data_IF_742940427564
#
_entry.id   IF_742940427564
#
_cell.length_a   1.000
_cell.length_b   1.000
_cell.length_c   1.000
_cell.angle_alpha   90.00
_cell.angle_beta   90.00
_cell.angle_gamma   90.00
#
_symmetry.space_group_name_H-M   'P 1'
#
loop_
_entity.id
_entity.type
_entity.pdbx_description
1 polymer ?
#
# COMPACT_ATOMS: atom_id res chain seq x y z
N UNK A 1 -26.07 -4.74 -5.07
CA UNK A 1 -25.01 -3.34 -5.02
C UNK A 1 -23.82 -3.68 -4.33
N UNK A 2 -22.56 -2.96 -5.40
CA UNK A 2 -21.01 -3.03 -4.68
C UNK A 2 -21.12 -3.20 -3.08
N UNK A 3 -20.51 -3.47 -2.36
CA UNK A 3 -20.67 -2.81 -0.94
C UNK A 3 -19.20 -3.29 -0.13
N UNK A 4 -18.80 -3.48 1.07
CA UNK A 4 -17.54 -3.53 1.81
C UNK A 4 -17.74 -5.48 1.70
N UNK A 5 -16.70 -6.02 1.40
CA UNK A 5 -16.06 -6.91 1.99
C UNK A 5 -16.61 -7.72 3.63
N UNK A 6 -16.33 -8.72 4.17
CA UNK A 6 -16.51 -9.17 5.46
C UNK A 6 -15.80 -8.68 6.35
N UNK A 7 -14.43 -8.15 6.14
CA UNK A 7 -13.82 -7.43 6.86
C UNK A 7 -13.20 -6.56 6.70
N UNK A 8 -13.99 -5.50 5.27
CA UNK A 8 -13.69 -4.07 4.34
C UNK A 8 -12.00 -4.31 4.98
N UNK A 9 -11.26 -5.36 4.83
CA UNK A 9 -9.48 -5.33 4.28
C UNK A 9 -9.02 -6.33 3.28
N UNK A 10 -7.99 -5.96 2.67
CA UNK A 10 -7.60 -6.33 1.77
C UNK A 10 -7.32 -7.91 2.13
N UNK A 11 -7.31 -8.49 3.12
CA UNK A 11 -7.43 -10.09 3.44
C UNK A 11 -8.92 -10.75 3.42
N UNK A 12 -9.74 -9.80 2.71
CA UNK A 12 -11.04 -10.16 1.87
C UNK A 12 -10.51 -10.95 0.94
N UNK A 13 -9.49 -10.80 -0.04
CA UNK A 13 -9.14 -11.84 -1.00
C UNK A 13 -9.14 -13.45 -0.76
N UNK A 14 -9.11 -14.23 -0.83
CA UNK A 14 -8.69 -15.50 0.05
C UNK A 14 -7.36 -15.91 -0.78
N UNK A 15 -6.80 -16.81 0.70
CA UNK A 15 -5.51 -16.93 0.26
C UNK A 15 -4.44 -15.87 0.98
N UNK A 16 -4.89 -14.92 0.87
CA UNK A 16 -3.47 -13.27 1.37
C UNK A 16 -3.93 -13.23 2.34
N UNK A 17 -2.68 -12.97 3.30
CA UNK A 17 -2.22 -12.93 4.70
C UNK A 17 -1.80 -11.33 4.80
N UNK A 18 -1.52 -10.87 5.97
CA UNK A 18 -0.85 -9.68 6.42
C UNK A 18 -0.22 -9.76 7.51
N UNK A 19 1.01 -9.34 8.28
CA UNK A 19 1.48 -9.00 8.98
C UNK A 19 2.05 -7.56 9.35
N UNK A 20 2.46 -7.59 10.16
CA UNK A 20 3.16 -6.12 10.69
C UNK A 20 4.27 -6.66 11.92
N UNK A 21 5.31 -5.82 11.80
CA UNK A 21 6.60 -5.56 12.57
C UNK A 21 6.56 -4.02 13.14
N UNK A 22 6.78 -3.67 14.48
CA UNK A 22 6.87 -2.17 15.12
C UNK A 22 7.81 -2.18 15.88
N UNK A 23 8.68 -1.11 15.47
CA UNK A 23 9.71 -0.49 16.59
C UNK A 23 9.44 0.80 17.30
N UNK A 24 8.95 0.12 18.28
CA UNK A 24 8.44 1.50 18.69
C UNK A 24 9.49 2.98 19.58
N UNK A 25 10.96 2.02 19.82
CA UNK A 25 11.86 3.04 20.01
C UNK A 25 12.55 3.68 18.84
N UNK A 26 12.56 3.04 17.74
CA UNK A 26 12.93 3.92 16.15
C UNK A 26 11.67 4.44 15.55
N UNK A 27 10.61 4.52 16.33
CA UNK A 27 9.65 4.76 15.25
C UNK A 27 9.29 4.80 14.28
N UNK A 28 9.40 3.33 13.39
CA UNK A 28 9.85 2.58 12.48
C UNK A 28 8.64 1.42 12.40
N UNK A 29 8.28 0.26 11.08
CA UNK A 29 8.14 -0.61 10.86
C UNK A 29 8.18 -1.16 9.81
N UNK A 30 7.69 -2.70 9.47
CA UNK A 30 7.45 -3.18 8.54
C UNK A 30 6.20 -3.85 8.44
N UNK A 31 5.49 -4.17 6.96
CA UNK A 31 4.60 -4.68 6.91
C UNK A 31 4.60 -5.73 5.97
N UNK A 32 4.40 -6.76 5.75
CA UNK A 32 4.12 -7.71 4.42
C UNK A 32 3.07 -8.86 3.95
N UNK A 33 3.22 -8.59 2.74
CA UNK A 33 1.64 -9.39 2.29
C UNK A 33 1.84 -10.78 2.34
N UNK A 34 1.83 -11.42 2.22
CA UNK A 34 2.07 -12.78 1.84
C UNK A 34 0.89 -13.89 1.25
N UNK A 35 0.55 -14.01 0.08
CA UNK A 35 0.08 -14.92 -0.23
C UNK A 35 0.74 -16.52 -0.84
N UNK A 36 -0.87 -16.60 -0.22
CA UNK A 36 -0.86 -18.70 -0.16
C UNK A 36 0.62 -19.56 -0.69
N UNK A 37 0.26 -18.87 -2.23
CA UNK A 37 1.11 -19.26 -3.30
C UNK A 37 1.34 -17.98 -4.38
N UNK A 38 2.32 -18.40 -5.07
CA UNK A 38 2.82 -17.01 -5.89
C UNK A 38 1.52 -16.89 -6.81
N UNK A 39 1.39 -15.65 -6.88
CA UNK A 39 0.70 -14.27 -7.24
C UNK A 39 0.73 -13.74 -8.33
N UNK A 40 0.14 -13.66 -9.76
CA UNK A 40 0.50 -12.58 -10.76
C UNK A 40 0.56 -11.36 -10.45
N UNK A 41 1.53 -10.27 -10.53
CA UNK A 41 1.53 -9.06 -10.03
C UNK A 41 2.27 -7.93 -11.35
N UNK A 42 2.04 -7.04 -10.69
CA UNK A 42 2.52 -6.35 -11.31
C UNK A 42 2.41 -4.26 -10.90
N UNK A 43 3.34 -3.64 -11.26
CA UNK A 43 3.13 -1.98 -10.03
C UNK A 43 3.39 -1.22 -11.56
N UNK A 44 2.98 0.33 -10.14
CA UNK A 44 2.85 1.37 -11.23
C UNK A 44 3.67 2.38 -10.55
N UNK A 45 4.51 2.57 -11.06
CA UNK A 45 5.21 3.63 -10.20
C UNK A 45 5.40 5.28 -10.72
N UNK A 46 4.33 6.43 -10.07
CA UNK A 46 4.34 7.83 -10.66
C UNK A 46 5.26 8.66 -9.59
N UNK A 47 5.51 8.46 -8.29
CA UNK A 47 6.13 9.53 -7.79
C UNK A 47 7.89 9.72 -8.23
N UNK A 48 8.35 10.94 -8.02
CA UNK A 48 9.86 11.32 -9.18
C UNK A 48 10.89 10.92 -8.16
N UNK A 49 10.63 9.90 -6.66
CA UNK A 49 11.72 9.62 -5.77
C UNK A 49 12.05 8.11 -5.37
N UNK A 50 11.07 7.54 -6.16
CA UNK A 50 10.60 5.99 -5.54
C UNK A 50 11.95 5.55 -5.06
N UNK A 51 11.54 4.62 -3.51
CA UNK A 51 12.89 3.68 -2.80
C UNK A 51 12.13 2.09 -3.52
N UNK A 52 12.04 1.81 -4.12
CA UNK A 52 12.08 0.39 -4.50
C UNK A 52 13.14 -0.86 -4.47
N UNK A 53 12.85 -2.49 -4.58
CA UNK A 53 13.42 -3.45 -4.79
C UNK A 53 12.61 -4.42 -5.86
N UNK A 54 12.85 -5.35 -6.85
CA UNK A 54 12.89 -6.22 -7.28
C UNK A 54 11.53 -5.63 -8.39
N UNK A 55 11.02 -4.72 -8.44
CA UNK A 55 9.91 -3.73 -9.19
C UNK A 55 9.89 -3.90 -10.90
N UNK A 56 11.39 -4.20 -11.12
CA UNK A 56 11.47 -4.87 -12.81
C UNK A 56 10.88 -6.00 -13.12
N UNK A 57 10.91 -6.83 -11.65
CA UNK A 57 10.65 -8.80 -12.21
C UNK A 57 8.94 -8.44 -12.18
N UNK A 58 8.76 -6.98 -12.20
CA UNK A 58 7.04 -7.38 -12.66
C UNK A 58 6.80 -6.48 -13.85
N UNK A 59 7.12 -6.35 -14.43
CA UNK A 59 7.20 -5.36 -15.32
C UNK A 59 6.64 -6.40 -16.49
N UNK A 60 5.40 -6.09 -17.14
CA UNK A 60 4.85 -6.98 -18.10
C UNK A 60 5.28 -7.73 -19.37
N UNK A 61 7.21 -7.04 -20.04
CA UNK A 61 7.66 -7.58 -20.84
C UNK A 61 8.86 -8.56 -20.54
N UNK A 62 9.09 -8.84 -18.98
CA UNK A 62 9.68 -9.52 -18.07
C UNK A 62 8.68 -10.58 -17.87
N UNK A 63 9.60 -11.79 -17.62
CA UNK A 63 9.57 -13.54 -17.28
C UNK A 63 8.65 -13.55 -16.12
N UNK A 64 9.23 -12.89 -15.15
CA UNK A 64 8.75 -13.28 -13.65
C UNK A 64 7.24 -12.92 -13.03
N UNK A 65 6.33 -11.67 -13.53
CA UNK A 65 5.40 -11.51 -13.52
C UNK A 65 4.23 -12.00 -11.99
N UNK A 66 5.53 -12.69 -11.37
CA UNK A 66 4.87 -13.21 -10.05
C UNK A 66 5.58 -12.45 -8.96
N UNK A 67 4.59 -12.78 -7.48
CA UNK A 67 5.38 -12.26 -6.46
C UNK A 67 5.02 -13.71 -5.14
N UNK A 68 5.92 -13.56 -4.59
CA UNK A 68 5.76 -14.57 -3.37
C UNK A 68 5.53 -13.99 -2.27
N UNK A 69 6.12 -12.83 -1.74
CA UNK A 69 5.66 -11.63 -0.88
C UNK A 69 5.68 -10.20 -1.43
N UNK A 70 5.04 -9.21 -0.77
CA UNK A 70 5.42 -8.00 -0.81
C UNK A 70 5.89 -7.22 0.77
N UNK A 71 6.76 -6.25 0.44
CA UNK A 71 7.70 -5.61 1.72
C UNK A 71 6.92 -4.11 1.65
N UNK A 72 6.39 -3.65 2.51
CA UNK A 72 6.16 -2.35 2.71
C UNK A 72 6.90 -2.01 3.90
N UNK A 73 7.75 -0.90 4.17
CA UNK A 73 8.93 -0.91 5.18
C UNK A 73 8.62 0.78 5.67
N UNK A 74 9.38 1.57 6.63
CA UNK A 74 9.71 2.69 7.01
C UNK A 74 11.71 2.29 6.60
N UNK A 75 12.16 3.21 6.82
CA UNK A 75 13.49 3.54 6.66
C UNK A 75 13.98 3.89 5.39
N UNK A 76 13.14 4.23 4.82
CA UNK A 76 13.68 5.02 3.27
C UNK A 76 14.73 3.66 2.78
N UNK A 77 16.11 3.86 2.11
CA UNK A 77 17.06 3.16 1.78
C UNK A 77 17.16 1.67 2.82
N UNK A 78 17.69 2.15 3.55
CA UNK A 78 17.37 0.67 5.11
C UNK A 78 16.32 0.08 4.85
N UNK A 79 15.48 0.51 4.71
CA UNK A 79 14.17 -0.20 4.94
C UNK A 79 13.80 -1.29 3.72
N UNK A 80 14.50 -1.31 2.65
CA UNK A 80 15.36 -2.19 1.99
C UNK A 80 15.39 -3.54 2.39
N UNK A 81 15.92 -3.82 3.37
CA UNK A 81 16.84 -4.73 4.25
C UNK A 81 15.33 -5.81 4.76
N UNK A 82 14.35 -5.07 4.84
CA UNK A 82 13.36 -5.89 5.19
C UNK A 82 13.01 -6.93 4.23
N UNK A 83 13.32 -6.81 3.21
CA UNK A 83 12.90 -7.94 2.39
C UNK A 83 14.30 -8.91 2.05
N UNK A 84 15.20 -8.65 2.54
CA UNK A 84 16.19 -9.98 3.09
C UNK A 84 15.65 -10.70 4.20
N UNK A 85 15.18 -10.37 5.03
CA UNK A 85 14.66 -11.30 6.30
C UNK A 85 13.40 -12.01 5.46
N UNK A 86 12.33 -11.50 4.81
CA UNK A 86 11.28 -12.29 4.00
C UNK A 86 12.24 -13.33 3.37
N UNK A 87 13.10 -13.33 2.15
CA UNK A 87 13.36 -13.68 1.61
C UNK A 87 14.45 -14.98 1.85
N UNK A 88 14.63 -14.67 2.94
CA UNK A 88 15.51 -16.15 3.69
C UNK A 88 14.67 -16.72 4.35
N UNK A 89 14.17 -16.27 5.02
CA UNK A 89 13.36 -16.83 5.62
C UNK A 89 12.07 -17.72 4.59
N UNK A 90 11.24 -17.72 3.49
CA UNK A 90 10.74 -17.78 2.43
C UNK A 90 11.69 -19.44 2.32
N UNK A 91 13.03 -18.46 1.48
CA UNK A 91 13.81 -19.63 0.84
C UNK A 91 13.69 -21.03 1.83
N UNK A 92 14.31 -20.60 3.59
CA UNK A 92 14.52 -21.54 4.46
C UNK A 92 13.39 -22.65 4.09
N UNK A 93 11.78 -22.33 3.83
CA UNK A 93 10.86 -22.80 4.23
C UNK A 93 10.59 -23.39 2.65
N UNK A 94 11.55 -23.39 1.65
CA UNK A 94 11.08 -24.20 0.54
C UNK A 94 10.41 -23.20 -0.61
N UNK A 95 9.79 -21.87 0.11
CA UNK A 95 8.93 -21.08 -0.60
C UNK A 95 10.03 -20.35 -2.19
N UNK A 96 9.62 -20.17 -3.20
CA UNK A 96 10.15 -19.56 -4.21
C UNK A 96 10.21 -20.25 -5.76
N UNK A 97 10.93 -19.64 -6.59
CA UNK A 97 11.06 -20.64 -7.76
C UNK A 97 12.22 -21.60 -7.27
N UNK A 98 12.08 -22.76 -7.60
CA UNK A 98 12.76 -24.22 -8.02
C UNK A 98 13.88 -24.36 -9.61
N UNK A 99 14.18 -23.32 -9.47
CA UNK A 99 15.45 -23.42 -10.66
C UNK A 99 16.34 -24.47 -11.39
N UNK A 100 16.74 -25.54 -9.92
CA UNK A 100 17.64 -26.69 -10.16
C UNK A 100 17.56 -27.63 -8.74
N UNK A 101 17.16 -28.47 -9.33
CA UNK A 101 17.34 -29.84 -7.79
C UNK A 101 18.57 -29.56 -6.89
N UNK A 102 18.01 -29.59 -5.74
CA UNK A 102 19.18 -29.24 -4.36
C UNK A 102 19.57 -28.11 -4.69
N UNK A 103 19.52 -26.69 -5.20
CA UNK A 103 19.15 -25.51 -4.99
C UNK A 103 18.50 -24.38 -3.91
N UNK A 104 18.51 -23.40 -2.87
CA UNK A 104 17.64 -23.05 -2.38
C UNK A 104 16.41 -22.57 -3.45
N UNK A 105 15.42 -22.45 -2.78
CA UNK A 105 14.22 -21.76 -3.43
C UNK A 105 14.64 -20.26 -3.76
N UNK A 106 13.82 -19.79 -4.38
CA UNK A 106 14.23 -18.42 -4.98
C UNK A 106 13.03 -17.39 -4.65
N UNK A 107 12.67 -16.84 -3.48
CA UNK A 107 11.34 -15.74 -3.64
C UNK A 107 11.42 -14.85 -4.57
N UNK A 108 11.00 -14.67 -4.73
CA UNK A 108 10.34 -12.97 -5.76
C UNK A 108 9.95 -12.20 -4.50
N UNK A 109 10.13 -10.77 -3.77
CA UNK A 109 10.20 -10.27 -3.04
C UNK A 109 9.79 -8.94 -3.20
N UNK A 110 9.24 -8.18 -3.77
CA UNK A 110 9.54 -6.92 -4.13
C UNK A 110 8.71 -6.07 -2.57
N UNK A 111 9.81 -4.88 -2.69
CA UNK A 111 9.71 -3.62 -2.02
C UNK A 111 9.74 -2.68 -2.07
N UNK A 112 8.81 -1.67 -1.29
CA UNK A 112 9.06 -0.39 -1.73
C UNK A 112 8.58 0.36 -0.17
N UNK A 113 9.64 1.44 -0.38
CA UNK A 113 9.72 1.84 0.97
C UNK A 113 9.49 3.57 1.06
N UNK A 114 9.30 4.34 2.09
CA UNK A 114 8.69 5.32 2.60
C UNK A 114 9.55 5.79 3.51
N UNK A 115 10.41 6.99 3.63
CA UNK A 115 10.93 7.65 4.46
C UNK A 115 10.36 8.22 6.21
N UNK A 116 10.65 7.88 6.58
CA UNK A 116 10.52 8.13 8.14
C UNK A 116 11.39 8.36 9.12
N UNK A 117 12.19 8.48 8.60
CA UNK A 117 14.20 8.82 9.49
C UNK A 117 13.69 10.10 9.58
N UNK A 118 13.21 11.33 9.74
CA UNK A 118 13.22 12.31 10.47
C UNK A 118 11.90 12.35 11.29
N UNK A 119 11.16 11.48 11.19
CA UNK A 119 9.87 11.26 11.98
C UNK A 119 10.02 11.15 13.35
N UNK A 120 10.95 11.27 14.21
CA UNK A 120 11.18 11.26 15.63
C UNK A 120 11.80 9.75 15.94
N UNK A 121 12.01 9.60 17.10
CA UNK A 121 12.26 8.01 17.58
C UNK A 121 14.18 7.96 17.20
N UNK A 122 14.63 6.56 17.93
CA UNK A 122 15.94 6.64 18.33
C UNK A 122 16.41 5.72 16.62
N UNK A 123 17.32 6.35 15.52
CA UNK A 123 17.76 6.11 14.75
C UNK A 123 19.35 5.86 14.61
N UNK A 124 19.80 5.95 15.64
CA UNK A 124 21.42 5.54 16.04
C UNK A 124 21.57 4.12 16.53
N UNK A 125 21.46 3.11 15.47
CA UNK A 125 21.49 1.99 15.38
C UNK A 125 22.92 1.37 14.50
N UNK A 126 23.83 2.49 13.93
CA UNK A 126 24.96 2.12 13.26
C UNK A 126 25.15 1.17 12.29
N UNK A 127 25.93 0.00 12.17
CA UNK A 127 25.53 -1.01 11.15
C UNK A 127 24.64 -1.84 10.79
N UNK A 128 23.71 -1.80 12.19
CA UNK A 128 22.55 -2.44 12.16
C UNK A 128 21.39 -2.18 12.34
N UNK A 129 20.81 -1.60 11.00
CA UNK A 129 19.13 -1.19 10.99
C UNK A 129 18.37 -2.17 11.16
N UNK A 130 17.43 -1.98 11.84
CA UNK A 130 16.14 -3.34 12.36
C UNK A 130 15.73 -3.48 11.31
N UNK A 131 15.86 -3.09 9.84
CA UNK A 131 14.68 -3.96 9.24
C UNK A 131 14.52 -5.16 8.87
N UNK A 132 15.50 -5.33 8.70
CA UNK A 132 15.92 -6.80 8.09
C UNK A 132 15.18 -8.19 9.20
N UNK A 133 15.41 -7.80 10.68
CA UNK A 133 14.93 -8.13 11.70
C UNK A 133 13.31 -8.24 11.48
N UNK A 134 12.83 -6.63 11.16
CA UNK A 134 11.27 -6.46 11.34
C UNK A 134 10.73 -7.44 10.36
N UNK A 135 11.13 -7.36 9.30
CA UNK A 135 11.21 -8.56 8.10
C UNK A 135 10.18 -9.62 8.48
N UNK A 136 11.61 -10.40 9.07
CA UNK A 136 11.52 -11.52 9.73
C UNK A 136 9.87 -11.88 10.66
N UNK A 137 10.28 -10.62 11.56
CA UNK A 137 9.01 -10.91 12.02
C UNK A 137 7.48 -10.60 12.01
N UNK A 138 7.46 -9.35 10.87
CA UNK A 138 6.36 -9.21 10.47
C UNK A 138 5.71 -10.56 9.19
N UNK A 139 6.36 -11.02 9.03
CA UNK A 139 6.19 -12.44 8.17
C UNK A 139 6.19 -13.59 9.59
N UNK A 140 6.04 -13.50 10.38
CA UNK A 140 5.75 -14.20 11.50
C UNK A 140 4.65 -13.81 12.05
N UNK A 141 4.21 -12.93 12.11
CA UNK A 141 2.90 -12.10 12.38
C UNK A 141 1.09 -12.33 11.55
N UNK A 142 1.56 -13.00 10.63
CA UNK A 142 0.65 -13.31 9.33
C UNK A 142 -0.71 -13.13 9.96
N UNK A 143 -1.55 -12.46 9.41
CA UNK A 143 -2.97 -12.67 9.72
C UNK A 143 -3.87 -12.04 9.14
N UNK A 144 -5.13 -12.85 8.85
CA UNK A 144 -6.18 -12.36 7.97
C UNK A 144 -6.96 -10.89 8.76
N UNK A 145 -7.04 -10.79 9.58
CA UNK A 145 -7.57 -9.57 10.71
C UNK A 145 -6.01 -8.87 11.09
N UNK A 146 -5.79 -7.97 10.83
CA UNK A 146 -4.71 -6.91 11.24
C UNK A 146 -5.12 -5.84 11.50
N UNK A 147 -3.95 -4.91 12.58
CA UNK A 147 -4.08 -3.91 13.14
C UNK A 147 -4.01 -2.33 11.59
N UNK A 148 -5.09 -1.50 11.84
CA UNK A 148 -4.72 -0.36 10.66
C UNK A 148 -4.03 0.59 11.89
N UNK A 149 -4.07 2.31 10.84
CA UNK A 149 -3.62 3.35 11.66
C UNK A 149 -1.67 3.22 12.19
N UNK A 150 -1.40 3.69 13.10
CA UNK A 150 0.19 3.81 13.07
C UNK A 150 0.58 2.89 13.58
N UNK A 151 0.21 1.56 12.82
CA UNK A 151 1.42 0.01 12.67
C UNK A 151 2.39 -0.24 11.50
N UNK A 152 3.01 -0.89 11.66
CA UNK A 152 4.14 -1.72 10.82
C UNK A 152 4.76 -0.33 10.02
N UNK A 153 4.53 -0.44 8.56
CA UNK A 153 5.24 0.60 7.59
C UNK A 153 4.39 2.02 7.63
N UNK A 154 3.22 1.84 8.66
CA UNK A 154 2.79 3.06 8.84
C UNK A 154 3.03 4.02 10.16
N UNK A 155 3.97 3.12 11.08
CA UNK A 155 4.15 3.58 12.36
C UNK A 155 4.91 4.85 12.39
N UNK A 156 5.60 4.83 11.72
CA UNK A 156 6.73 6.60 11.34
C UNK A 156 6.00 7.53 10.43
N UNK A 157 4.64 7.04 9.42
CA UNK A 157 4.36 7.70 8.25
C UNK A 157 3.47 9.10 9.16
N UNK A 158 3.70 9.88 7.82
CA UNK A 158 3.56 11.45 8.25
C UNK A 158 2.25 11.70 6.73
N UNK A 159 1.04 12.33 6.63
CA UNK A 159 0.20 12.64 5.66
C UNK A 159 0.22 14.26 5.87
N UNK A 160 0.66 14.78 4.60
CA UNK A 160 0.98 16.50 5.01
C UNK A 160 1.46 16.27 6.40
N UNK A 161 1.22 17.37 7.04
CA UNK A 161 1.77 17.92 8.70
C UNK A 161 0.75 16.79 9.73
N UNK A 162 -0.03 16.16 9.11
CA UNK A 162 -0.85 15.04 10.09
C UNK A 162 0.00 13.62 10.16
N UNK A 163 -0.25 12.79 11.40
CA UNK A 163 0.16 11.44 11.36
C UNK A 163 -0.44 10.30 9.77
N UNK A 164 0.46 9.98 9.48
CA UNK A 164 -0.25 9.16 8.41
C UNK A 164 -0.53 7.73 8.74
N UNK A 165 -0.63 6.78 8.29
CA UNK A 165 -1.02 5.34 8.74
C UNK A 165 -0.52 4.43 7.59
N UNK A 166 -1.05 3.24 8.02
CA UNK A 166 -1.35 2.23 7.30
C UNK A 166 -3.34 1.89 7.17
N UNK A 167 -4.04 1.84 6.31
CA UNK A 167 -5.28 1.48 6.40
C UNK A 167 -5.26 0.37 5.03
N UNK A 168 -6.67 -0.16 5.00
CA UNK A 168 -6.85 -0.98 4.36
C UNK A 168 -8.33 -0.80 3.91
N UNK A 169 -8.90 -1.64 2.77
CA UNK A 169 -10.32 -1.21 2.27
C UNK A 169 -11.05 -2.38 1.68
N UNK A 170 -12.16 -2.98 1.13
CA UNK A 170 -12.52 -3.93 0.05
C UNK A 170 -13.76 -3.83 -0.58
N UNK A 171 -13.95 -4.31 -1.73
CA UNK A 171 -15.36 -4.32 -1.87
C UNK A 171 -15.83 -5.65 -2.43
N UNK A 172 -17.30 -6.19 -2.10
CA UNK A 172 -17.57 -7.07 -2.69
C UNK A 172 -18.04 -7.26 -4.44
N UNK A 173 -17.77 -7.08 -5.58
CA UNK A 173 -18.23 -6.13 -6.70
C UNK A 173 -19.88 -7.57 -6.69
N UNK A 174 -20.20 -8.39 -6.25
CA UNK A 174 -21.53 -8.93 -6.62
C UNK A 174 -20.71 -10.60 -7.37
N UNK A 175 -21.27 -11.69 -7.29
CA UNK A 175 -20.62 -13.14 -8.16
C UNK A 175 -19.48 -13.18 -7.76
N UNK A 176 -19.63 -13.31 -6.07
CA UNK A 176 -17.58 -13.41 -5.78
C UNK A 176 -16.58 -12.58 -6.50
N UNK A 177 -16.95 -11.74 -7.08
CA UNK A 177 -15.51 -10.67 -7.08
C UNK A 177 -15.47 -9.99 -6.37
N UNK A 178 -14.22 -9.94 -5.87
CA UNK A 178 -13.23 -9.29 -4.55
C UNK A 178 -12.53 -8.48 -5.21
N UNK A 179 -12.56 -7.11 -4.80
CA UNK A 179 -11.41 -6.16 -4.90
C UNK A 179 -11.01 -5.89 -3.45
N UNK A 180 -9.53 -5.84 -2.74
CA UNK A 180 -9.20 -4.77 -1.77
C UNK A 180 -7.92 -4.56 -2.34
N UNK A 181 -7.51 -3.06 -1.43
CA UNK A 181 -6.14 -2.48 -1.16
C UNK A 181 -6.12 -2.25 0.27
N UNK A 182 -4.58 -1.92 0.42
CA UNK A 182 -3.87 -1.83 1.33
C UNK A 182 -3.18 -0.67 1.07
N UNK A 183 -3.14 0.31 1.74
CA UNK A 183 -1.96 1.13 1.57
C UNK A 183 -1.32 1.87 2.90
N UNK A 184 0.13 2.46 2.62
CA UNK A 184 1.13 2.84 3.82
C UNK A 184 0.40 4.66 2.96
N UNK A 185 0.24 5.65 4.08
CA UNK A 185 -0.21 6.79 3.83
C UNK A 185 0.57 8.12 4.35
N UNK A 186 1.98 8.34 3.71
CA UNK A 186 3.11 9.24 3.88
C UNK A 186 3.24 10.49 2.69
N UNK A 187 2.38 11.01 2.01
CA UNK A 187 2.10 12.06 1.04
C UNK A 187 2.62 13.40 1.37
N UNK A 188 3.16 14.30 0.93
CA UNK A 188 3.64 15.60 1.07
C UNK A 188 1.84 16.16 1.40
N UNK A 189 1.18 15.84 -0.14
CA UNK A 189 -0.12 16.33 -0.24
C UNK A 189 -1.18 16.65 0.99
N UNK A 190 -2.08 17.30 1.41
CA UNK A 190 -3.18 17.04 2.19
C UNK A 190 -3.71 15.91 1.62
N UNK A 191 -4.49 15.24 3.01
CA UNK A 191 -5.38 13.97 2.62
C UNK A 191 -7.03 14.82 3.54
N UNK A 192 -7.18 15.59 3.73
CA UNK A 192 -7.97 16.68 4.13
C UNK A 192 -8.22 18.20 3.10
N UNK A 193 -9.23 18.24 3.28
CA UNK A 193 -10.13 19.62 2.33
C UNK A 193 -9.67 21.23 3.23
N UNK A 194 -9.76 22.03 2.87
CA UNK A 194 -9.46 23.23 3.26
C UNK A 194 -10.05 23.46 5.04
N UNK A 195 -10.93 22.69 4.83
CA UNK A 195 -11.65 22.74 6.00
C UNK A 195 -11.05 22.23 7.57
N UNK A 196 -9.58 21.57 7.14
CA UNK A 196 -8.88 19.93 7.90
C UNK A 196 -9.98 19.04 8.59
N UNK A 197 -11.19 19.12 8.54
CA UNK A 197 -11.63 18.14 8.76
C UNK A 197 -12.50 16.73 7.98
N UNK A 198 -12.99 17.21 6.75
CA UNK A 198 -13.18 16.37 5.58
C UNK A 198 -12.37 16.05 5.16
N UNK A 199 -11.83 14.63 4.79
CA UNK A 199 -11.07 13.60 3.86
C UNK A 199 -11.94 14.18 2.48
N UNK A 200 -10.54 14.27 1.54
CA UNK A 200 -10.74 14.62 -0.01
C UNK A 200 -11.26 13.18 -0.44
N UNK A 201 -11.28 11.80 0.56
CA UNK A 201 -11.89 10.45 -0.44
C UNK A 201 -13.73 10.50 0.60
N UNK A 202 -13.88 11.59 1.39
CA UNK A 202 -15.93 11.48 1.59
C UNK A 202 -16.38 10.54 0.76
N UNK A 203 -16.46 10.96 -0.59
CA UNK A 203 -17.86 10.74 -1.65
C UNK A 203 -17.70 9.10 -1.97
N UNK A 204 -16.47 8.55 -0.78
CA UNK A 204 -16.24 7.15 -1.10
C UNK A 204 -16.61 6.20 -0.11
N UNK A 205 -16.25 7.51 1.02
CA UNK A 205 -16.69 6.24 2.77
C UNK A 205 -18.14 5.71 2.57
N UNK A 206 -18.15 4.51 3.33
CA UNK A 206 -18.64 3.50 3.41
C UNK A 206 -18.86 2.89 4.84
N UNK A 207 -20.39 2.84 5.75
CA UNK A 207 -20.55 3.12 7.13
C UNK A 207 -20.00 4.09 7.91
N UNK A 208 -19.04 5.00 7.58
CA UNK A 208 -18.65 5.94 8.36
C UNK A 208 -17.25 5.64 8.98
N UNK A 209 -16.70 5.15 8.27
CA UNK A 209 -15.43 4.22 8.09
C UNK A 209 -14.07 4.91 8.83
N UNK A 210 -14.16 6.42 8.69
CA UNK A 210 -13.55 7.05 8.64
C UNK A 210 -14.21 8.63 9.06
N UNK A 211 -15.44 8.07 9.77
CA UNK A 211 -16.02 9.84 10.63
C UNK A 211 -17.11 10.21 9.72
N UNK A 212 -17.58 9.98 8.79
CA UNK A 212 -18.97 10.14 8.01
C UNK A 212 -18.76 11.98 7.70
N UNK A 213 -17.98 12.20 7.61
CA UNK A 213 -17.79 13.71 7.31
C UNK A 213 -18.06 14.35 6.33
N UNK A 214 -18.89 15.14 5.58
CA UNK A 214 -19.12 16.07 4.56
C UNK A 214 -19.01 17.18 4.51
N UNK A 215 -18.48 17.36 3.29
CA UNK A 215 -18.27 19.42 3.26
C UNK A 215 -20.35 20.16 3.32
N UNK A 216 -20.01 20.52 4.63
CA UNK A 216 -21.15 21.50 4.74
C UNK A 216 -21.70 22.68 4.19
N UNK A 217 -20.67 22.88 3.18
CA UNK A 217 -21.05 24.45 2.30
C UNK A 217 -19.74 23.99 1.01
N UNK A 218 -20.32 24.86 -0.24
CA UNK A 218 -19.30 24.95 -0.90
C UNK A 218 -17.65 25.61 -0.49
N UNK A 219 -16.81 24.62 -0.49
CA UNK A 219 -15.59 25.18 -0.23
C UNK A 219 -14.51 25.85 -1.37
N UNK A 220 -13.85 26.62 -0.97
CA UNK A 220 -12.93 26.78 -2.45
C UNK A 220 -11.93 25.63 -2.38
N UNK A 221 -11.61 25.39 -3.62
CA UNK A 221 -10.45 24.20 -3.48
C UNK A 221 -9.79 24.82 -4.14
N UNK A 222 -9.47 26.13 -5.08
CA UNK A 222 -8.49 26.64 -5.97
C UNK A 222 -7.19 26.49 -5.39
N UNK A 223 -6.80 26.63 -4.68
CA UNK A 223 -5.91 26.72 -4.09
C UNK A 223 -4.84 25.28 -4.39
N UNK A 224 -3.87 25.28 -5.02
CA UNK A 224 -3.19 24.10 -5.65
C UNK A 224 -2.78 23.32 -4.74
N UNK A 225 -1.83 24.16 -3.72
CA UNK A 225 -1.19 23.80 -2.68
C UNK A 225 -1.78 24.28 -0.76
N UNK A 226 -2.79 22.81 -0.24
CA UNK A 226 -3.11 23.34 0.77
C UNK A 226 -1.96 22.93 1.63
N UNK A 227 -2.52 24.24 2.74
CA UNK A 227 -2.20 24.42 4.04
C UNK A 227 -1.45 23.08 4.65
N UNK A 228 -2.42 22.46 4.96
CA UNK A 228 -2.42 21.16 5.44
C UNK A 228 -0.95 20.15 4.73
N UNK A 229 -0.69 20.51 3.59
CA UNK A 229 0.44 19.68 2.83
C UNK A 229 1.87 20.42 3.51
N UNK A 230 2.68 19.54 3.49
CA UNK A 230 4.20 19.58 4.17
C UNK A 230 5.35 20.39 3.29
N UNK A 231 4.50 21.31 2.03
CA UNK A 231 5.12 22.00 1.32
C UNK A 231 5.47 23.61 1.86
N UNK A 232 5.23 24.31 2.75
CA UNK A 232 5.68 25.18 3.15
C UNK A 232 7.30 24.61 4.03
N UNK A 233 7.26 23.41 4.73
CA UNK A 233 8.31 22.87 5.36
C UNK A 233 9.61 22.76 4.39
N UNK A 234 9.05 22.69 3.21
CA UNK A 234 9.97 22.21 1.99
C UNK A 234 11.49 22.83 1.62
N UNK A 235 12.04 23.97 2.23
CA UNK A 235 13.01 24.63 2.02
C UNK A 235 14.49 23.53 1.70
N UNK A 236 14.28 22.48 2.51
CA UNK A 236 15.45 21.37 2.43
C UNK A 236 14.34 19.63 1.78
N UNK A 237 13.69 19.71 1.25
CA UNK A 237 13.48 18.65 0.50
C UNK A 237 14.46 17.61 -0.61
N UNK A 238 14.86 16.73 0.32
CA UNK A 238 15.28 15.77 -1.15
C UNK A 238 13.90 15.37 -1.69
N UNK A 239 14.34 14.09 -2.93
CA UNK A 239 13.76 13.00 -3.28
C UNK A 239 14.09 12.14 -2.72
N UNK A 240 12.47 11.41 -2.54
CA UNK A 240 11.86 10.21 -1.73
C UNK A 240 11.46 10.24 -0.64
N UNK A 241 12.04 11.67 0.25
CA UNK A 241 11.12 12.34 1.34
C UNK A 241 10.07 11.50 2.01
N UNK A 242 9.04 11.27 0.98
CA UNK A 242 7.57 11.23 0.99
C UNK A 242 7.27 10.35 0.01
N UNK A 243 6.12 9.54 0.59
CA UNK A 243 5.64 8.32 -0.62
C UNK A 243 4.31 7.93 0.13
N UNK A 244 3.48 7.48 -0.82
CA UNK A 244 2.34 6.66 -0.93
C UNK A 244 2.50 5.53 -1.27
N UNK A 245 2.64 4.28 -0.27
CA UNK A 245 2.53 2.87 -1.21
C UNK A 245 1.74 2.22 -1.24
N UNK A 246 1.29 1.86 -2.33
CA UNK A 246 0.04 0.89 -2.37
C UNK A 246 0.08 -0.67 -3.01
N UNK A 247 -1.06 -1.15 -2.46
CA UNK A 247 -1.13 -2.38 -3.29
C UNK A 247 -2.64 -2.91 -3.24
N UNK A 248 -3.00 -3.53 -4.28
CA UNK A 248 -4.49 -3.86 -4.65
C UNK A 248 -4.62 -5.14 -5.09
N UNK A 249 -5.46 -5.94 -4.49
CA UNK A 249 -5.56 -7.38 -4.88
C UNK A 249 -6.64 -7.90 -5.45
N UNK A 250 -6.99 -8.54 -6.08
CA UNK A 250 -8.31 -9.41 -6.46
C UNK A 250 -8.28 -10.69 -6.68
N UNK A 251 -9.64 -11.51 -6.81
CA UNK A 251 -9.67 -12.66 -6.39
C UNK A 251 -9.34 -13.16 -8.37
N UNK A 252 -9.41 -12.46 -9.43
CA UNK A 252 -9.57 -12.47 -10.76
C UNK A 252 -8.28 -13.21 -11.09
N UNK A 253 -8.64 -13.95 -12.43
CA UNK A 253 -7.50 -14.48 -12.89
C UNK A 253 -7.02 -13.38 -13.98
N UNK A 254 -5.98 -13.01 -13.74
CA UNK A 254 -4.97 -11.61 -14.67
C UNK A 254 -3.77 -11.94 -14.91
N UNK A 255 -3.76 -11.69 -16.41
CA UNK A 255 -2.08 -11.28 -16.70
C UNK A 255 -1.44 -10.23 -16.43
N UNK A 256 0.21 -10.63 -16.52
CA UNK A 256 1.21 -9.54 -16.04
C UNK A 256 0.68 -8.23 -16.42
N UNK A 257 0.24 -7.96 -17.66
CA UNK A 257 -0.45 -7.00 -18.40
C UNK A 257 -1.69 -6.14 -17.90
N UNK A 258 -2.91 -7.10 -17.85
CA UNK A 258 -3.51 -6.82 -17.01
C UNK A 258 -3.39 -6.22 -15.55
N UNK A 259 -2.68 -6.95 -14.66
CA UNK A 259 -2.38 -6.34 -13.41
C UNK A 259 -1.45 -4.90 -13.71
N UNK A 260 -0.97 -5.03 -14.45
CA UNK A 260 -0.22 -3.58 -14.85
C UNK A 260 -1.23 -2.46 -14.95
N UNK A 261 -2.41 -2.86 -15.92
CA UNK A 261 -3.39 -2.09 -16.42
C UNK A 261 -4.20 -1.55 -14.91
N UNK A 262 -4.58 -2.47 -13.82
CA UNK A 262 -5.03 -2.54 -12.71
C UNK A 262 -4.15 -1.37 -11.90
N UNK A 263 -2.91 -1.58 -11.92
CA UNK A 263 -2.35 -0.62 -11.43
C UNK A 263 -2.43 0.77 -11.64
N UNK A 264 -2.38 0.73 -13.23
CA UNK A 264 -2.26 2.35 -13.83
C UNK A 264 -3.52 2.99 -13.05
N UNK A 265 -4.85 2.36 -13.27
CA UNK A 265 -6.44 2.76 -12.93
C UNK A 265 -6.26 2.88 -11.61
N UNK A 266 -5.58 1.82 -10.50
CA UNK A 266 -5.92 2.08 -8.89
C UNK A 266 -5.39 3.39 -8.83
N UNK A 267 -3.92 3.78 -9.37
CA UNK A 267 -3.30 5.07 -8.50
C UNK A 267 -4.00 6.18 -8.68
N UNK A 268 -5.34 6.69 -9.82
CA UNK A 268 -6.64 7.44 -9.20
C UNK A 268 -6.86 7.38 -7.99
N UNK A 269 -6.92 6.80 -7.31
CA UNK A 269 -7.30 6.29 -5.84
C UNK A 269 -6.23 7.46 -5.25
N UNK A 270 -5.36 7.38 -5.59
CA UNK A 270 -4.29 8.45 -4.47
C UNK A 270 -4.95 9.21 -4.92
N UNK A 271 -4.51 10.27 -6.07
CA UNK A 271 -5.23 11.49 -6.31
C UNK A 271 -6.68 11.87 -5.95
N UNK A 272 -7.55 11.34 -5.75
CA UNK A 272 -8.46 10.91 -5.32
C UNK A 272 -8.94 11.81 -3.51
N UNK A 273 -7.73 10.71 -2.67
CA UNK A 273 -7.56 11.24 -1.24
C UNK A 273 -6.43 12.09 -1.10
N UNK A 274 -5.68 12.53 -1.97
CA UNK A 274 -4.10 13.05 -1.44
C UNK A 274 -4.13 14.57 -2.25
N UNK A 275 -3.93 15.62 -2.29
CA UNK A 275 -3.76 17.10 -2.66
C UNK A 275 -2.65 18.18 -2.23
N UNK A 276 -1.50 17.94 -3.05
CA UNK A 276 -1.55 16.98 -4.68
C UNK A 276 -0.93 15.92 -4.26
N UNK A 277 -0.59 15.20 -5.29
CA UNK A 277 0.03 13.51 -5.59
C UNK A 277 0.86 13.70 -6.35
N UNK A 278 1.40 12.60 -6.52
CA UNK A 278 2.68 12.35 -7.49
C UNK A 278 3.99 13.58 -7.47
N UNK A 279 3.98 14.12 -6.61
CA UNK A 279 5.00 15.42 -6.53
C UNK A 279 6.18 14.57 -7.16
N UNK A 280 7.22 15.34 -8.06
CA UNK A 280 8.17 14.81 -8.12
C UNK A 280 9.18 14.12 -7.02
N UNK A 281 8.75 14.98 -5.52
CA UNK A 281 9.67 14.62 -4.38
C UNK A 281 8.95 13.64 -3.56
N UNK A 282 7.55 13.22 -4.62
CA UNK A 282 6.93 11.84 -3.82
C UNK A 282 7.63 10.46 -4.18
N UNK A 283 7.51 9.39 -3.82
CA UNK A 283 7.85 7.70 -3.86
C UNK A 283 7.00 7.24 -4.69
N UNK A 284 5.42 7.97 -4.47
CA UNK A 284 4.32 6.98 -4.90
C UNK A 284 4.51 5.33 -5.68
N UNK A 285 4.19 4.33 -4.95
CA UNK A 285 4.51 2.74 -5.92
C UNK A 285 2.96 2.11 -5.13
N UNK A 286 2.52 1.66 -6.69
CA UNK A 286 1.54 1.30 -6.44
C UNK A 286 1.47 -0.56 -7.20
N UNK A 287 1.46 -1.81 -6.32
CA UNK A 287 1.55 -2.67 -6.65
C UNK A 287 -0.14 -3.46 -6.68
N UNK A 288 0.06 -4.10 -7.81
CA UNK A 288 -1.84 -4.66 -8.52
C UNK A 288 -1.41 -6.26 -8.25
N UNK A 289 -1.68 -7.56 -7.01
CA UNK A 289 -2.00 -8.64 -7.44
C UNK A 289 -3.14 -9.37 -7.74
N UNK A 290 -3.08 -10.93 -8.24
CA UNK A 290 -4.25 -11.41 -8.62
C UNK A 290 -3.93 -13.24 -8.31
N UNK A 291 -4.85 -13.28 -7.25
CA UNK A 291 -5.20 -14.50 -7.14
C UNK A 291 -5.16 -15.73 -8.11
N UNK A 292 -5.67 -15.39 -9.30
CA UNK A 292 -6.92 -16.24 -10.19
C UNK A 292 -7.52 -17.50 -10.10
N UNK A 293 -8.28 -17.03 -8.80
CA UNK A 293 -9.37 -18.10 -8.46
C UNK A 293 -10.28 -17.73 -8.90
N UNK A 294 -11.36 -16.73 -10.13
CA UNK A 294 -11.66 -16.36 -10.53
C UNK A 294 -11.88 -16.57 -11.94
N UNK A 295 -11.97 -16.70 -12.99
CA UNK A 295 -11.86 -17.01 -14.46
C UNK A 295 -12.80 -15.50 -14.87
N UNK A 296 -12.54 -14.91 -15.73
CA UNK A 296 -13.39 -13.44 -16.01
C UNK A 296 -13.86 -14.08 -17.51
N UNK A 297 -15.12 -13.43 -17.95
CA UNK A 297 -15.84 -14.21 -19.35
C UNK A 297 -14.95 -13.51 -20.35
N UNK A 298 -14.55 -14.22 -21.50
CA UNK A 298 -13.85 -13.64 -22.33
C UNK A 298 -14.17 -12.72 -22.95
N UNK A 299 -13.39 -12.32 -24.58
CA UNK A 299 -13.88 -11.48 -25.38
C UNK A 299 -14.54 -9.77 -24.49
N UNK A 300 -14.94 -9.38 -25.66
CA UNK A 300 -15.74 -7.81 -24.46
C UNK A 300 -16.24 -7.44 -23.46
N UNK A 301 -16.63 -8.92 -23.17
CA UNK A 301 -16.73 -8.79 -21.21
C UNK A 301 -15.91 -8.29 -20.47
N UNK A 302 -14.49 -9.41 -20.22
CA UNK A 302 -13.89 -9.28 -20.25
C UNK A 302 -13.06 -8.10 -19.91
N UNK A 303 -13.17 -6.82 -21.13
CA UNK A 303 -12.49 -5.51 -21.03
C UNK A 303 -13.38 -4.57 -19.89
N UNK A 304 -14.85 -4.86 -19.80
CA UNK A 304 -15.73 -4.04 -18.71
C UNK A 304 -15.74 -4.70 -17.24
N UNK A 305 -15.40 -5.87 -17.24
CA UNK A 305 -14.98 -6.54 -15.62
C UNK A 305 -14.02 -5.69 -15.67
N UNK A 306 -12.77 -5.80 -16.28
CA UNK A 306 -11.86 -5.40 -15.91
C UNK A 306 -11.49 -3.72 -15.56
N UNK A 307 -12.25 -3.26 -16.30
CA UNK A 307 -12.60 -1.92 -16.29
C UNK A 307 -13.29 -1.98 -14.73
N UNK A 308 -14.37 -2.78 -14.43
CA UNK A 308 -15.13 -2.60 -13.12
C UNK A 308 -14.58 -2.83 -11.88
N UNK A 309 -13.02 -3.55 -11.97
CA UNK A 309 -12.06 -3.85 -10.85
C UNK A 309 -11.20 -2.90 -10.93
N UNK A 310 -10.74 -2.35 -11.69
CA UNK A 310 -9.82 -1.17 -11.77
C UNK A 310 -11.01 0.40 -11.29
N UNK A 311 -11.84 0.47 -11.52
CA UNK A 311 -12.31 1.55 -11.03
C UNK A 311 -12.66 1.26 -9.42
N UNK A 312 -13.02 -0.02 -8.97
CA UNK A 312 -13.28 -0.56 -7.33
C UNK A 312 -11.94 -0.38 -6.94
N UNK A 313 -10.76 -0.61 -7.15
CA UNK A 313 -9.48 -0.92 -6.88
C UNK A 313 -9.08 0.64 -6.47
N UNK A 314 -9.49 1.77 -7.07
CA UNK A 314 -9.20 2.86 -7.12
C UNK A 314 -10.30 3.65 -5.65
N UNK A 315 -11.21 3.19 -5.64
CA UNK A 315 -12.09 3.42 -4.57
C UNK A 315 -11.59 3.13 -3.36
N UNK A 316 -11.13 1.84 -3.30
CA UNK A 316 -10.41 1.06 -1.80
C UNK A 316 -9.38 1.29 -2.02
N UNK A 317 -8.47 2.04 -2.43
CA UNK A 317 -7.12 2.74 -2.49
C UNK A 317 -7.46 3.89 -1.41
N UNK A 318 -8.60 5.04 -1.92
CA UNK A 318 -8.89 6.38 -1.66
C UNK A 318 -9.64 6.25 -0.01
N UNK A 319 -9.99 4.96 -0.03
CA UNK A 319 -10.73 4.73 1.45
C UNK A 319 -9.91 4.28 2.10
N UNK A 320 -9.06 3.15 1.82
CA UNK A 320 -7.69 3.21 2.76
C UNK A 320 -6.73 4.04 3.24
N UNK A 321 -6.75 5.27 2.43
CA UNK A 321 -5.90 6.53 2.70
C UNK A 321 -6.53 6.95 3.55
N UNK A 322 -7.71 7.14 3.70
CA UNK A 322 -8.56 8.04 4.81
C UNK A 322 -8.61 7.54 5.89
N UNK A 323 -9.05 5.65 6.05
CA UNK A 323 -9.00 4.99 6.99
C UNK A 323 -7.51 4.99 7.96
N UNK A 324 -6.42 4.98 6.66
CA UNK A 324 -5.63 4.74 7.78
C UNK A 324 -4.73 5.71 8.33
N UNK A 325 -5.46 7.45 7.83
CA UNK A 325 -5.17 8.21 8.59
C UNK A 325 -5.59 8.68 9.79
N UNK A 326 -7.21 8.36 9.78
CA UNK A 326 -8.10 8.77 10.64
C UNK A 326 -8.24 8.35 11.66
N UNK A 327 -7.32 6.64 11.82
CA UNK A 327 -6.69 5.70 12.88
C UNK A 327 -5.95 5.90 13.57
N UNK A 328 -4.75 6.63 12.48
CA UNK A 328 -3.55 7.05 13.25
C UNK A 328 -3.87 8.44 14.20
N UNK A 329 -4.92 8.93 13.62
CA UNK A 329 -5.15 10.11 14.88
C UNK A 329 -5.91 9.60 15.69
N UNK A 330 -6.42 8.42 15.73
CA UNK A 330 -6.76 8.08 16.60
C UNK A 330 -6.32 7.72 17.79
N UNK A 331 -5.30 6.46 17.44
CA UNK A 331 -4.31 6.23 18.70
C UNK A 331 -3.24 6.95 19.72
N UNK A 332 -3.31 8.47 18.84
CA UNK A 332 -2.65 9.60 19.16
C UNK A 332 -3.07 10.25 20.37
N UNK A 333 -4.54 10.38 20.26
CA UNK A 333 -5.12 11.07 21.52
C UNK A 333 -5.92 10.21 22.79
N UNK A 334 -5.20 8.83 22.58
CA UNK A 334 -4.97 8.23 23.97
C UNK A 334 -3.69 7.62 24.79
#
# INVERSE_FOLDING_TARGET
>A
MPGPGPRNLITDIPGLLVGHATDERVRTGVTVLRPERAWTASVDIRGGGPGGRESAALEPQNMVGQLHALVFSGGSVFGLGAADGVSAELSASGIGLHLKAGAPAIPIVPAAVLHDLANGGDKGWGLEPPYRRLGHEALGNLRAEFALGAVGAGRGAMAGVLPGGLGSASLDLGDGLLVGALVVANPIGSVYMPDGETFWAWPWEQAGEFGGRQPGQRMDCSEPMPELSRLDSMGRLQAGANTTLAVVACNARLSTAECKRLAIMAQDGIARAVRPAHLPFDGDSLFAMASGERELVDGQRRQVELSRIGSAAADCVARAIARGVYLAGATRAL
#
